data_IF_457259564985
#
_entry.id   IF_457259564985
#
_cell.length_a   1.000
_cell.length_b   1.000
_cell.length_c   1.000
_cell.angle_alpha   90.00
_cell.angle_beta   90.00
_cell.angle_gamma   90.00
#
_symmetry.space_group_name_H-M   'P 1'
#
loop_
_entity.id
_entity.type
_entity.pdbx_description
1 polymer ?
#
# COMPACT_ATOMS: atom_id res chain seq x y z
N UNK A 1 -2.35 -11.80 14.91
CA UNK A 1 -1.52 -10.65 13.69
C UNK A 1 -2.34 -10.53 12.30
N UNK A 2 -2.37 -9.68 11.43
CA UNK A 2 -3.11 -9.95 10.58
C UNK A 2 -2.39 -11.13 9.69
N UNK A 3 -3.19 -11.68 8.71
CA UNK A 3 -2.92 -12.43 7.81
C UNK A 3 -3.75 -12.14 6.71
N UNK A 4 -3.02 -11.72 5.76
CA UNK A 4 -3.91 -12.03 3.98
C UNK A 4 -3.68 -12.93 3.18
N UNK A 5 -3.74 -14.03 2.99
CA UNK A 5 -3.27 -15.07 1.77
C UNK A 5 -4.50 -14.98 0.56
N UNK A 6 -3.41 -15.66 -0.38
CA UNK A 6 -3.97 -15.85 -2.09
C UNK A 6 -4.01 -17.25 -2.05
N UNK A 7 -5.05 -17.92 -2.63
CA UNK A 7 -4.93 -19.35 -3.15
C UNK A 7 -5.62 -19.46 -4.52
N UNK A 8 -4.03 -19.77 -5.26
CA UNK A 8 -4.01 -20.03 -6.76
C UNK A 8 -5.10 -18.54 -7.27
N UNK A 9 -4.98 -17.21 -7.20
CA UNK A 9 -5.45 -16.42 -7.54
C UNK A 9 -4.73 -16.13 -9.03
N UNK A 10 -5.65 -15.74 -9.80
CA UNK A 10 -5.83 -15.51 -11.17
C UNK A 10 -6.13 -14.47 -11.61
N UNK A 11 -5.64 -13.09 -12.65
CA UNK A 11 -6.37 -12.40 -12.96
C UNK A 11 -6.19 -11.92 -14.13
N UNK A 12 -6.91 -11.28 -14.96
CA UNK A 12 -7.43 -10.56 -16.38
C UNK A 12 -7.68 -9.24 -16.18
N UNK A 13 -7.24 -8.87 -17.40
CA UNK A 13 -8.30 -7.42 -17.98
C UNK A 13 -8.52 -7.91 -19.26
N UNK A 14 -9.93 -8.31 -19.60
CA UNK A 14 -10.28 -8.13 -20.98
C UNK A 14 -9.96 -9.96 -21.25
N UNK A 15 -9.23 -9.72 -22.39
CA UNK A 15 -8.09 -11.32 -23.10
C UNK A 15 -6.65 -11.11 -22.00
N UNK A 16 -6.52 -10.12 -21.27
CA UNK A 16 -5.10 -10.38 -21.19
C UNK A 16 -5.06 -10.63 -19.70
N UNK A 17 -4.10 -11.97 -19.55
CA UNK A 17 -3.48 -12.48 -18.25
C UNK A 17 -2.50 -11.23 -17.41
N UNK A 18 -2.79 -11.19 -16.18
CA UNK A 18 -1.68 -10.26 -15.48
C UNK A 18 -1.08 -10.95 -14.63
N UNK A 19 -2.07 -12.40 -14.36
CA UNK A 19 -1.12 -12.99 -12.90
C UNK A 19 -2.04 -14.48 -13.09
N UNK A 20 -1.43 -15.54 -12.77
CA UNK A 20 -1.85 -16.38 -13.02
C UNK A 20 -1.30 -17.73 -11.51
N UNK A 21 -2.03 -18.19 -10.73
CA UNK A 21 -2.07 -19.12 -9.60
C UNK A 21 -1.41 -18.39 -8.54
N UNK A 22 -1.38 -17.37 -8.30
CA UNK A 22 -0.52 -16.53 -6.97
C UNK A 22 -0.80 -17.45 -5.65
N UNK A 23 -0.14 -17.84 -4.79
CA UNK A 23 -0.67 -18.66 -3.84
C UNK A 23 0.06 -17.97 -2.89
N UNK A 24 0.38 -17.34 -1.64
CA UNK A 24 0.92 -16.50 -0.92
C UNK A 24 0.48 -16.22 0.18
N UNK A 25 1.07 -16.20 1.38
CA UNK A 25 0.85 -15.86 2.81
C UNK A 25 1.39 -14.57 2.73
N UNK A 26 0.93 -13.50 2.69
CA UNK A 26 1.39 -12.08 3.98
C UNK A 26 1.07 -12.10 5.14
N UNK A 27 1.92 -11.94 6.09
CA UNK A 27 2.00 -12.05 7.58
C UNK A 27 2.31 -10.54 7.80
N UNK A 28 1.22 -10.17 9.48
CA UNK A 28 2.23 -9.21 10.16
C UNK A 28 3.21 -9.42 10.84
N UNK A 29 3.63 -8.14 11.14
CA UNK A 29 5.59 -8.42 11.02
C UNK A 29 6.07 -7.84 9.72
N UNK A 30 5.04 -7.96 8.67
CA UNK A 30 6.31 -7.76 7.43
C UNK A 30 5.61 -6.09 6.68
N UNK A 31 6.67 -5.82 5.63
CA UNK A 31 6.93 -4.99 4.70
C UNK A 31 7.03 -5.95 3.63
N UNK A 32 6.07 -6.04 2.44
CA UNK A 32 5.64 -6.26 1.11
C UNK A 32 6.11 -4.90 -0.17
N UNK A 33 6.93 -5.42 -0.81
CA UNK A 33 7.18 -3.90 -2.16
C UNK A 33 6.76 -5.20 -3.17
N UNK A 34 5.63 -4.87 -3.71
CA UNK A 34 4.86 -5.12 -5.17
C UNK A 34 5.78 -4.67 -6.29
N UNK A 35 6.57 -4.91 -6.94
CA UNK A 35 7.30 -4.39 -8.02
C UNK A 35 6.97 -5.35 -9.42
N UNK A 36 6.97 -4.48 -10.55
CA UNK A 36 6.58 -4.92 -11.69
C UNK A 36 6.74 -3.68 -13.15
N UNK A 37 6.59 -4.04 -14.37
CA UNK A 37 6.64 -3.34 -15.26
C UNK A 37 5.39 -2.19 -15.39
N UNK A 38 4.82 -1.09 -15.94
CA UNK A 38 4.31 -0.26 -15.89
C UNK A 38 2.63 -1.08 -16.77
N UNK A 39 1.38 -1.42 -16.50
CA UNK A 39 0.62 -2.26 -17.00
C UNK A 39 0.87 -3.65 -16.13
N UNK A 40 1.54 -4.15 -16.02
CA UNK A 40 1.89 -5.33 -15.01
C UNK A 40 0.46 -5.84 -14.57
N UNK A 41 -0.16 -5.34 -13.61
CA UNK A 41 -1.40 -5.64 -12.98
C UNK A 41 -1.22 -4.98 -11.28
N UNK A 42 -0.23 -4.21 -11.34
CA UNK A 42 0.00 -4.01 -9.75
C UNK A 42 -1.42 -3.71 -9.14
N UNK A 43 -1.79 -2.49 -9.43
CA UNK A 43 -2.72 -1.63 -9.11
C UNK A 43 -4.31 -2.45 -9.29
N UNK A 44 -4.26 -3.45 -10.21
CA UNK A 44 -5.49 -4.85 -10.35
C UNK A 44 -5.27 -5.39 -8.97
N UNK A 45 -4.20 -5.96 -9.14
CA UNK A 45 -3.77 -7.00 -7.77
C UNK A 45 -4.22 -6.56 -6.16
N UNK A 46 -3.91 -5.02 -6.07
CA UNK A 46 -4.31 -4.57 -4.73
C UNK A 46 -5.65 -4.63 -4.95
N UNK A 47 -6.56 -4.51 -5.67
CA UNK A 47 -7.78 -3.98 -5.62
C UNK A 47 -8.48 -5.25 -5.12
N UNK A 48 -8.12 -5.95 -6.05
CA UNK A 48 -8.35 -7.82 -5.50
C UNK A 48 -8.52 -7.72 -4.07
N UNK A 49 -7.06 -7.83 -3.76
CA UNK A 49 -6.44 -7.76 -2.87
C UNK A 49 -7.32 -7.58 -1.40
N UNK A 50 -7.89 -6.11 -1.93
CA UNK A 50 -8.70 -5.56 -0.97
C UNK A 50 -10.80 -5.88 -1.02
N UNK A 51 -10.11 -6.73 -2.19
CA UNK A 51 -12.10 -7.49 -2.21
C UNK A 51 -12.77 -6.45 -2.89
N UNK A 52 -12.47 -5.17 -3.46
CA UNK A 52 -12.70 -4.32 -4.41
C UNK A 52 -13.28 -4.98 -6.07
N UNK A 53 -12.22 -5.83 -6.74
CA UNK A 53 -12.41 -6.59 -7.88
C UNK A 53 -12.62 -7.81 -7.05
N UNK A 54 -13.08 -9.19 -7.96
CA UNK A 54 -13.35 -10.31 -8.15
C UNK A 54 -12.28 -10.63 -8.75
N UNK A 55 -11.52 -11.82 -8.36
CA UNK A 55 -10.52 -12.58 -9.06
C UNK A 55 -11.21 -13.65 -10.07
N UNK A 56 -10.50 -13.49 -11.03
CA UNK A 56 -10.68 -14.01 -12.32
C UNK A 56 -10.70 -15.67 -11.82
N UNK A 57 -9.76 -15.99 -11.13
CA UNK A 57 -9.26 -17.36 -10.66
C UNK A 57 -9.12 -17.71 -9.63
N UNK A 58 -9.16 -18.58 -8.30
CA UNK A 58 -8.77 -18.79 -6.92
C UNK A 58 -9.35 -17.87 -6.07
N UNK A 59 -8.48 -17.63 -4.67
CA UNK A 59 -9.31 -16.71 -3.68
C UNK A 59 -8.11 -16.16 -2.86
N UNK A 60 -8.86 -14.94 -2.40
CA UNK A 60 -8.50 -14.41 -1.65
C UNK A 60 -9.13 -14.33 0.18
N UNK A 61 -8.20 -14.84 0.99
CA UNK A 61 -8.77 -14.72 2.40
C UNK A 61 -7.53 -13.95 3.24
N UNK A 62 -8.86 -13.26 4.30
CA UNK A 62 -8.17 -12.35 5.10
C UNK A 62 -8.27 -13.08 6.73
N UNK A 63 -7.42 -13.13 7.28
CA UNK A 63 -7.45 -14.29 8.23
C UNK A 63 -7.96 -15.39 8.67
N UNK A 64 -7.92 -16.09 7.43
CA UNK A 64 -8.57 -17.23 7.07
C UNK A 64 -10.07 -17.06 6.52
N UNK A 65 -10.39 -16.18 6.57
CA UNK A 65 -11.74 -16.19 6.24
C UNK A 65 -12.24 -14.91 4.36
N UNK A 66 -12.90 -16.05 3.81
CA UNK A 66 -12.86 -15.30 2.02
C UNK A 66 -13.54 -14.51 2.13
N UNK A 67 -12.82 -13.13 1.23
CA UNK A 67 -12.71 -11.26 1.19
C UNK A 67 -14.54 -11.58 0.69
N UNK A 68 -15.19 -12.47 -0.11
CA UNK A 68 -16.83 -11.96 -0.38
C UNK A 68 -17.46 -12.85 0.88
N UNK A 69 -17.01 -13.18 1.73
CA UNK A 69 -17.61 -13.40 3.34
C UNK A 69 -17.83 -12.52 4.19
N UNK A 70 -16.52 -11.61 3.86
CA UNK A 70 -16.71 -10.73 5.11
C UNK A 70 -17.37 -9.48 5.00
N UNK A 71 -18.00 -8.82 5.54
CA UNK A 71 -19.10 -7.30 5.91
C UNK A 71 -18.09 -5.95 4.99
N UNK A 72 -18.40 -5.84 4.35
CA UNK A 72 -17.44 -4.20 4.05
C UNK A 72 -17.02 -3.72 5.00
N UNK A 73 -17.87 -3.27 6.20
CA UNK A 73 -17.71 -2.34 7.48
C UNK A 73 -16.52 -3.28 8.38
N UNK A 74 -16.79 -4.39 8.57
CA UNK A 74 -15.50 -5.31 8.92
C UNK A 74 -14.50 -5.28 8.92
N UNK A 75 -14.30 -5.55 7.25
CA UNK A 75 -13.15 -5.48 6.53
C UNK A 75 -12.39 -4.38 6.37
N UNK A 76 -13.20 -3.23 6.30
CA UNK A 76 -12.74 -1.62 6.45
C UNK A 76 -11.52 -1.33 7.93
N UNK A 77 -12.21 -1.94 8.82
CA UNK A 77 -11.42 -2.13 10.34
C UNK A 77 -10.33 -3.00 10.48
N UNK A 78 -10.13 -3.96 9.17
CA UNK A 78 -8.84 -4.57 9.60
C UNK A 78 -8.00 -4.08 8.41
N UNK A 79 -8.58 -3.85 7.21
CA UNK A 79 -7.50 -3.14 5.89
C UNK A 79 -8.15 -1.91 5.70
N UNK A 80 -6.70 -0.82 5.26
CA UNK A 80 -6.76 0.60 4.82
C UNK A 80 -6.68 0.03 3.24
N UNK A 81 -6.64 1.06 2.37
CA UNK A 81 -6.38 1.01 0.92
C UNK A 81 -5.99 2.54 0.58
N UNK A 82 -4.72 2.59 0.51
CA UNK A 82 -4.61 4.17 -0.31
C UNK A 82 -4.54 3.73 -2.02
N UNK A 83 -5.55 4.71 -2.77
CA UNK A 83 -5.19 4.50 -4.43
C UNK A 83 -4.41 5.03 -4.48
N UNK A 84 -3.65 5.07 -5.89
CA UNK A 84 -2.91 5.69 -6.96
C UNK A 84 -3.50 7.41 -7.09
N UNK A 85 -4.78 7.02 -7.13
CA UNK A 85 -5.59 8.41 -7.53
C UNK A 85 -6.54 8.50 -6.82
N UNK A 86 -7.17 9.61 -6.33
CA UNK A 86 -8.34 9.90 -5.83
C UNK A 86 -9.26 10.84 -6.24
N UNK A 87 -10.58 10.81 -6.71
CA UNK A 87 -10.91 11.89 -7.69
C UNK A 87 -11.44 13.12 -6.16
N UNK A 88 -10.85 14.03 -6.81
CA UNK A 88 -11.76 15.32 -6.12
C UNK A 88 -12.88 15.26 -5.83
N UNK A 89 -13.58 15.18 -4.87
CA UNK A 89 -14.86 15.28 -4.76
C UNK A 89 -15.69 15.62 -3.86
N UNK A 90 -15.38 16.29 -3.01
CA UNK A 90 -15.40 17.34 -2.08
C UNK A 90 -14.84 18.78 -1.74
N UNK A 91 -15.27 19.30 -1.15
CA UNK A 91 -15.00 20.56 -0.47
C UNK A 91 -14.98 20.58 0.90
N UNK A 92 -14.25 19.70 2.04
CA UNK A 92 -13.61 19.92 2.97
C UNK A 92 -12.81 20.05 3.21
N UNK A 93 -11.99 20.25 4.92
CA UNK A 93 -11.05 20.74 5.34
C UNK A 93 -9.99 19.35 5.51
N UNK A 94 -9.09 19.79 5.61
CA UNK A 94 -7.78 18.75 5.47
C UNK A 94 -8.19 17.47 6.74
N UNK A 95 -8.50 18.70 7.97
CA UNK A 95 -9.30 17.95 9.49
C UNK A 95 -10.43 16.89 9.27
N UNK A 96 -11.12 17.45 8.50
CA UNK A 96 -12.48 16.20 8.03
C UNK A 96 -12.32 15.49 7.04
N UNK A 97 -11.32 16.28 6.69
CA UNK A 97 -11.08 14.40 5.17
C UNK A 97 -10.15 13.25 5.89
N UNK A 98 -9.26 13.93 6.92
CA UNK A 98 -8.58 13.08 7.76
C UNK A 98 -8.98 12.24 8.79
N UNK A 99 -10.31 12.81 9.23
CA UNK A 99 -11.10 12.57 10.23
C UNK A 99 -12.05 11.53 10.08
N UNK A 100 -12.37 11.58 8.59
CA UNK A 100 -13.10 10.73 7.67
C UNK A 100 -12.60 9.32 8.19
N UNK A 101 -10.94 8.66 7.78
CA UNK A 101 -10.83 7.84 7.87
C UNK A 101 -11.24 6.58 9.39
N UNK A 102 -11.95 7.45 10.61
CA UNK A 102 -12.07 7.07 11.71
C UNK A 102 -14.31 6.06 11.17
N UNK A 103 -14.46 6.55 9.86
CA UNK A 103 -16.08 5.98 9.59
C UNK A 103 -16.23 4.68 9.61
N UNK A 104 -14.80 3.44 9.29
CA UNK A 104 -15.49 2.51 9.85
C UNK A 104 -15.49 2.27 11.55
N UNK A 105 -14.95 2.83 12.26
CA UNK A 105 -15.25 2.50 13.41
C UNK A 105 -16.50 3.09 14.16
N UNK A 106 -17.52 3.80 13.24
CA UNK A 106 -18.67 4.68 14.21
C UNK A 106 -19.89 3.64 13.25
N UNK A 107 -21.18 4.00 14.53
CA UNK A 107 -22.28 3.55 13.85
C UNK A 107 -22.95 4.31 12.59
N UNK A 108 -23.99 4.61 12.02
CA UNK A 108 -24.54 5.30 11.06
C UNK A 108 -25.09 6.46 11.67
N UNK A 109 -25.08 6.69 12.86
CA UNK A 109 -25.62 7.97 13.72
C UNK A 109 -24.69 8.36 14.89
N UNK A 110 -23.18 7.53 14.81
CA UNK A 110 -22.72 8.03 15.65
C UNK A 110 -21.69 8.73 15.59
N UNK A 111 -21.71 9.90 16.31
CA UNK A 111 -20.35 11.44 16.37
C UNK A 111 -18.91 10.58 16.53
N UNK A 112 -18.24 11.81 15.63
CA UNK A 112 -17.14 10.95 16.24
C UNK A 112 -16.56 11.75 17.43
N UNK A 113 -15.87 10.99 18.07
CA UNK A 113 -15.20 10.79 19.62
C UNK A 113 -14.11 12.03 19.85
N UNK A 114 -13.98 12.60 21.22
CA UNK A 114 -12.86 13.49 21.41
C UNK A 114 -11.15 12.34 20.85
N UNK A 115 -11.72 11.38 21.06
CA UNK A 115 -10.44 10.25 20.82
C UNK A 115 -10.01 9.77 19.44
N UNK A 116 -11.19 10.33 18.34
CA UNK A 116 -10.84 10.07 17.25
C UNK A 116 -10.62 11.31 16.69
N UNK A 117 -10.74 12.63 16.74
CA UNK A 117 -10.28 13.70 16.62
C UNK A 117 -8.58 13.77 17.17
N UNK A 118 -8.44 13.27 18.02
CA UNK A 118 -6.77 13.44 18.76
C UNK A 118 -5.79 12.51 17.74
N UNK A 119 -6.45 11.28 17.36
CA UNK A 119 -5.83 10.65 15.69
C UNK A 119 -6.08 10.99 14.96
N UNK A 120 -6.61 11.91 14.86
CA UNK A 120 -6.70 12.94 13.40
C UNK A 120 -5.83 13.67 13.87
N UNK A 121 -5.14 14.15 14.42
CA UNK A 121 -4.90 15.55 15.06
C UNK A 121 -3.54 14.83 14.88
N UNK A 122 -2.96 13.95 15.71
CA UNK A 122 -2.05 13.37 15.93
C UNK A 122 -1.25 12.42 14.20
N UNK A 123 -2.48 12.26 13.31
CA UNK A 123 -2.12 11.32 11.66
C UNK A 123 -1.30 12.67 10.96
N UNK A 124 -2.09 13.98 11.33
CA UNK A 124 -2.03 14.92 10.50
C UNK A 124 -0.09 15.59 11.02
N UNK A 125 -0.26 15.87 12.12
CA UNK A 125 1.21 16.11 12.80
C UNK A 125 2.28 15.25 12.69
N UNK A 126 2.18 13.28 12.30
CA UNK A 126 3.19 12.20 11.85
C UNK A 126 3.76 12.92 10.28
N UNK A 127 2.51 13.31 9.32
CA UNK A 127 3.13 13.83 7.96
C UNK A 127 3.07 15.36 7.27
N UNK A 128 3.61 16.18 8.89
CA UNK A 128 4.11 17.68 8.96
C UNK A 128 2.91 18.80 8.46
N UNK A 129 1.78 18.41 8.18
CA UNK A 129 0.44 19.22 8.07
C UNK A 129 -0.19 19.64 8.96
N UNK A 130 0.32 20.07 10.31
CA UNK A 130 -1.06 20.48 11.53
C UNK A 130 -1.41 21.81 11.22
N UNK A 131 -0.31 22.46 10.43
CA UNK A 131 -1.06 24.11 10.27
C UNK A 131 -1.93 23.87 9.13
N UNK A 132 -2.20 22.71 8.48
CA UNK A 132 -2.90 23.20 7.29
C UNK A 132 -4.49 22.01 7.64
N UNK A 133 -4.77 22.18 8.77
CA UNK A 133 -5.74 21.16 8.97
C UNK A 133 -7.06 21.87 8.92
N UNK A 134 -7.43 23.16 9.26
CA UNK A 134 -8.48 23.92 8.39
C UNK A 134 -8.62 24.50 7.25
N UNK A 135 -7.68 23.99 6.28
CA UNK A 135 -7.49 24.83 4.34
C UNK A 135 -8.49 23.44 4.12
N UNK A 136 -8.68 23.80 3.10
CA UNK A 136 -9.78 23.25 1.95
C UNK A 136 -8.81 22.49 0.95
N UNK A 137 -9.21 20.79 0.92
CA UNK A 137 -8.46 19.71 0.46
C UNK A 137 -8.33 20.02 -1.37
N UNK A 138 -9.05 21.04 -1.82
CA UNK A 138 -8.80 21.21 -3.31
C UNK A 138 -7.75 22.23 -3.66
N UNK A 139 -7.21 22.94 -2.37
CA UNK A 139 -6.04 24.25 -2.77
C UNK A 139 -4.81 23.59 -2.39
N UNK A 140 -4.43 22.58 -1.72
CA UNK A 140 -3.71 21.26 -2.13
C UNK A 140 -3.07 21.35 -2.78
N UNK A 141 -1.23 21.16 -2.96
CA UNK A 141 -0.02 20.37 -4.26
C UNK A 141 -0.57 19.22 -4.18
N UNK A 142 -0.35 18.38 -5.03
CA UNK A 142 -0.22 16.85 -5.16
C UNK A 142 0.26 16.11 -4.16
N UNK A 143 1.55 16.70 -3.96
CA UNK A 143 3.16 16.23 -2.46
C UNK A 143 1.82 16.73 -1.26
N UNK A 144 1.60 17.67 -1.01
CA UNK A 144 0.41 17.81 -0.02
C UNK A 144 -0.93 17.21 0.10
N UNK A 145 -1.30 16.83 -0.64
CA UNK A 145 -2.83 15.70 -0.71
C UNK A 145 -2.24 14.32 -0.38
N UNK A 146 -1.55 13.79 -1.26
CA UNK A 146 -1.02 12.97 -0.93
C UNK A 146 -0.62 12.45 0.76
N UNK A 147 0.12 13.22 1.31
CA UNK A 147 0.64 13.61 2.65
C UNK A 147 -1.02 13.50 3.38
N UNK A 148 -1.60 13.83 3.00
CA UNK A 148 -3.16 14.06 3.87
C UNK A 148 -4.01 12.75 3.43
N UNK A 149 -3.85 11.82 2.61
CA UNK A 149 -4.28 10.46 2.18
C UNK A 149 -3.64 9.70 2.91
N UNK A 150 -2.52 9.50 3.49
CA UNK A 150 -1.98 9.14 4.41
C UNK A 150 -2.18 8.99 5.08
N UNK A 151 -2.21 10.22 5.99
CA UNK A 151 -2.94 10.81 7.11
C UNK A 151 -4.32 10.16 7.76
N UNK A 152 -5.27 10.12 6.12
CA UNK A 152 -6.54 9.50 6.82
C UNK A 152 -6.46 8.08 6.50
N UNK A 153 -5.14 6.94 6.13
CA UNK A 153 -4.93 5.76 6.10
C UNK A 153 -4.21 5.23 7.77
N UNK A 154 -3.79 6.87 8.49
CA UNK A 154 -3.42 6.28 9.54
C UNK A 154 -4.20 6.58 10.55
N UNK A 155 -4.96 7.42 10.26
CA UNK A 155 -6.15 7.64 11.27
C UNK A 155 -6.97 6.42 11.47
N UNK A 156 -7.55 5.73 10.37
CA UNK A 156 -8.53 4.43 10.28
C UNK A 156 -7.84 3.55 11.04
N UNK A 157 -6.35 3.35 11.46
CA UNK A 157 -5.68 2.60 12.39
C UNK A 157 -6.09 1.06 12.09
N UNK A 158 -6.21 0.88 10.62
CA UNK A 158 -6.05 -0.58 10.14
C UNK A 158 -4.99 -1.52 9.77
N UNK A 159 -5.02 -2.79 10.89
CA UNK A 159 -3.79 -3.10 11.38
C UNK A 159 -3.19 -3.75 9.78
N UNK A 160 -3.94 -3.60 8.56
CA UNK A 160 -3.27 -4.46 6.84
C UNK A 160 -3.69 -2.72 6.10
N UNK A 161 -2.20 -2.91 5.73
CA UNK A 161 -2.66 -1.31 4.77
C UNK A 161 -1.89 -2.02 3.22
N UNK A 162 -2.87 -1.88 2.25
CA UNK A 162 -2.61 -2.08 1.02
C UNK A 162 -2.31 0.02 0.47
N UNK A 163 -0.97 -0.35 -0.35
CA UNK A 163 -0.60 1.21 -0.21
C UNK A 163 0.04 1.12 -1.81
N UNK A 164 -1.01 1.76 -2.85
CA UNK A 164 -0.64 1.88 -4.32
C UNK A 164 0.20 2.99 -4.79
N UNK A 165 1.50 3.11 -4.67
CA UNK A 165 2.20 4.39 -4.70
C UNK A 165 2.34 5.12 -4.21
N UNK A 166 2.47 4.78 -3.19
CA UNK A 166 2.56 5.91 -1.98
C UNK A 166 2.75 7.05 -1.77
N UNK A 167 4.45 7.23 -2.55
CA UNK A 167 5.47 8.25 -2.76
C UNK A 167 5.48 9.22 -3.72
N UNK A 168 4.46 8.67 -4.55
CA UNK A 168 4.32 9.73 -6.35
C UNK A 168 4.27 11.35 -5.87
N UNK A 169 4.53 12.09 -6.71
CA UNK A 169 4.28 13.03 -6.78
C UNK A 169 5.10 13.91 -4.83
N UNK A 170 5.96 12.82 -4.34
CA UNK A 170 7.00 13.47 -3.35
C UNK A 170 8.52 13.61 -3.73
N UNK A 171 8.61 14.72 -2.79
CA UNK A 171 10.24 14.71 -3.40
C UNK A 171 11.20 14.14 -1.95
N UNK A 172 12.37 13.48 -1.88
CA UNK A 172 12.88 12.47 -1.51
C UNK A 172 13.04 12.64 0.00
N UNK A 173 13.03 13.55 0.26
CA UNK A 173 12.92 14.12 2.10
C UNK A 173 11.86 13.03 2.51
N UNK A 174 10.33 13.74 1.48
CA UNK A 174 9.24 13.59 2.15
C UNK A 174 8.68 12.12 1.68
N UNK A 175 9.10 11.55 0.52
CA UNK A 175 9.23 10.06 0.58
C UNK A 175 9.68 9.27 1.76
N UNK A 176 10.92 8.91 2.07
CA UNK A 176 11.54 8.67 2.85
C UNK A 176 10.99 8.72 4.28
N UNK A 177 10.24 10.05 4.84
CA UNK A 177 9.92 10.45 6.21
C UNK A 177 8.37 9.90 5.80
N UNK A 178 7.35 9.17 5.23
CA UNK A 178 6.48 8.44 5.07
C UNK A 178 6.67 7.40 4.84
N UNK A 179 7.74 6.83 4.16
CA UNK A 179 7.86 5.76 3.98
C UNK A 179 8.35 4.68 5.32
N UNK A 180 9.02 5.60 6.09
CA UNK A 180 9.45 5.29 7.92
C UNK A 180 8.15 5.36 8.32
N UNK A 181 7.53 6.28 8.29
CA UNK A 181 6.24 6.21 8.79
C UNK A 181 5.38 5.20 8.64
N UNK A 182 5.07 4.44 8.27
CA UNK A 182 4.45 3.81 7.58
C UNK A 182 4.71 2.01 7.85
N UNK A 183 6.16 2.18 7.34
CA UNK A 183 7.22 0.92 7.51
C UNK A 183 6.88 0.53 9.24
N UNK A 184 7.28 1.91 9.71
CA UNK A 184 7.59 1.25 11.47
C UNK A 184 6.02 0.79 12.22
N UNK A 185 5.12 0.93 11.62
CA UNK A 185 4.23 0.50 12.24
C UNK A 185 4.17 -1.59 12.13
N UNK A 186 4.92 -1.71 11.18
CA UNK A 186 4.52 -3.03 11.30
C UNK A 186 5.61 -3.94 12.28
N UNK A 187 7.19 -3.01 12.75
CA UNK A 187 7.52 -3.18 13.88
C UNK A 187 7.04 -3.34 15.07
N UNK A 188 6.47 -2.06 15.60
CA UNK A 188 5.71 -1.88 16.75
C UNK A 188 4.55 -2.75 16.99
N UNK A 189 3.74 -2.75 16.27
CA UNK A 189 2.49 -2.85 16.48
C UNK A 189 1.88 -4.61 15.79
N UNK A 190 3.39 -5.00 14.74
CA UNK A 190 2.72 -6.05 14.29
C UNK A 190 2.26 -6.12 13.07
N UNK A 191 1.84 -5.07 12.62
CA UNK A 191 0.94 -4.43 11.06
C UNK A 191 1.34 -5.32 9.52
N UNK A 192 0.90 -5.75 8.81
CA UNK A 192 1.12 -6.08 7.86
C UNK A 192 1.08 -4.79 6.60
N UNK A 193 1.99 -4.59 5.93
CA UNK A 193 1.94 -3.24 4.85
C UNK A 193 2.67 -4.11 3.18
N UNK A 194 1.17 -3.56 2.76
CA UNK A 194 1.58 -4.43 0.77
C UNK A 194 1.71 -2.47 0.04
N UNK A 195 3.18 -2.47 -0.85
CA UNK A 195 3.22 -1.52 -0.95
C UNK A 195 3.69 -1.25 -2.94
N UNK A 196 3.20 -1.03 -3.48
CA UNK A 196 3.59 -0.61 -4.90
C UNK A 196 4.84 0.18 -4.77
N UNK A 197 5.74 -0.12 -4.76
CA UNK A 197 6.53 1.27 -5.46
C UNK A 197 7.36 0.82 -6.92
N UNK A 198 7.64 1.97 -7.55
CA UNK A 198 8.49 2.12 -8.63
C UNK A 198 9.97 2.03 -8.37
N UNK A 199 10.54 2.37 -7.57
CA UNK A 199 11.78 2.87 -7.02
C UNK A 199 12.24 1.41 -6.37
N UNK A 200 13.05 0.48 -6.88
CA UNK A 200 13.37 -0.93 -6.39
C UNK A 200 14.56 -0.05 -5.04
N UNK A 201 15.14 0.49 -5.20
CA UNK A 201 16.31 1.18 -4.05
C UNK A 201 15.31 1.40 -2.74
N UNK A 202 14.11 2.09 -2.64
CA UNK A 202 12.82 2.39 -2.21
C UNK A 202 12.60 0.80 -1.18
N UNK A 203 12.28 0.18 -2.20
CA UNK A 203 11.78 -1.33 -1.91
C UNK A 203 12.99 -2.19 -1.00
N UNK A 204 14.35 -2.09 -1.34
CA UNK A 204 14.80 -3.34 -0.81
C UNK A 204 15.70 -2.23 0.32
N UNK A 205 15.27 -0.43 0.61
CA UNK A 205 15.97 0.22 1.97
C UNK A 205 14.33 -0.15 2.88
N UNK A 206 13.20 -0.20 2.42
CA UNK A 206 11.94 -0.42 3.73
C UNK A 206 11.13 -1.63 3.31
N UNK A 207 11.19 -2.44 2.60
CA UNK A 207 10.61 -4.00 2.51
C UNK A 207 11.58 -4.84 2.86
N UNK A 208 10.56 -6.02 3.67
CA UNK A 208 11.53 -7.15 4.19
C UNK A 208 11.47 -8.15 2.86
N UNK A 209 10.15 -8.42 2.14
CA UNK A 209 9.51 -9.08 1.35
C UNK A 209 9.27 -8.50 0.10
N UNK A 210 9.12 -9.35 -1.07
CA UNK A 210 9.01 -8.76 -2.25
C UNK A 210 7.65 -9.79 -3.09
N UNK A 211 7.11 -9.31 -4.06
CA UNK A 211 6.28 -10.06 -5.08
C UNK A 211 6.53 -9.44 -6.26
N UNK A 212 6.92 -9.88 -7.32
CA UNK A 212 7.52 -9.49 -8.63
C UNK A 212 6.58 -9.95 -9.40
N UNK A 213 5.80 -8.97 -10.21
CA UNK A 213 5.12 -9.48 -10.94
C UNK A 213 5.96 -9.37 -12.53
N UNK A 214 5.70 -10.72 -13.46
CA UNK A 214 6.44 -10.66 -14.52
C UNK A 214 5.64 -10.65 -15.62
N UNK A 215 6.15 -9.84 -17.58
CA UNK A 215 5.08 -9.84 -18.15
C UNK A 215 4.51 -11.05 -18.89
N UNK A 216 5.17 -12.35 -18.30
CA UNK A 216 4.34 -13.51 -18.68
C UNK A 216 3.21 -14.29 -17.90
N UNK A 217 2.71 -13.50 -16.56
CA UNK A 217 2.05 -13.62 -15.52
C UNK A 217 2.55 -14.33 -14.36
N UNK A 218 3.38 -14.73 -14.27
CA UNK A 218 4.14 -15.71 -13.40
C UNK A 218 4.88 -14.41 -12.42
N UNK A 219 5.06 -15.09 -11.35
CA UNK A 219 5.24 -14.31 -10.01
C UNK A 219 6.62 -15.22 -9.35
N UNK A 220 7.30 -13.89 -9.13
CA UNK A 220 8.31 -14.33 -7.75
C UNK A 220 8.04 -13.61 -6.25
N UNK A 221 7.75 -14.32 -5.18
CA UNK A 221 7.72 -13.81 -3.68
C UNK A 221 8.92 -14.47 -2.95
N UNK A 222 9.32 -13.85 -1.94
CA UNK A 222 9.72 -14.20 -0.82
C UNK A 222 10.48 -13.09 0.20
N UNK A 223 11.28 -13.00 0.53
CA UNK A 223 12.59 -12.29 1.58
C UNK A 223 13.28 -11.64 -0.35
N UNK A 224 13.16 -9.84 -0.11
CA UNK A 224 14.00 -9.37 -1.09
C UNK A 224 14.92 -9.71 -0.89
N UNK A 225 15.95 -9.98 -0.32
CA UNK A 225 17.31 -10.71 -0.97
C UNK A 225 17.57 -11.62 -1.34
N UNK A 226 16.73 -12.57 -1.22
CA UNK A 226 16.77 -14.03 -2.10
C UNK A 226 16.00 -13.76 -3.08
N UNK A 227 15.19 -12.96 -4.13
CA UNK A 227 14.61 -12.88 -5.09
C UNK A 227 14.76 -11.89 -5.75
N UNK A 228 15.66 -10.82 -5.42
CA UNK A 228 16.35 -9.61 -6.20
C UNK A 228 17.76 -9.72 -6.54
N UNK A 229 17.62 -9.95 -7.93
CA UNK A 229 18.64 -10.06 -8.79
C UNK A 229 18.74 -9.45 -10.05
N UNK A 230 19.58 -8.69 -10.63
CA UNK A 230 20.10 -8.13 -11.84
C UNK A 230 19.18 -8.68 -12.70
N UNK A 231 19.25 -9.76 -13.16
CA UNK A 231 18.72 -10.44 -14.20
C UNK A 231 17.40 -10.43 -13.83
N UNK A 232 16.59 -10.50 -13.35
CA UNK A 232 15.09 -10.44 -12.67
C UNK A 232 14.68 -8.97 -13.05
N UNK A 233 15.82 -7.53 -12.27
CA UNK A 233 15.05 -6.66 -12.25
C UNK A 233 15.42 -6.43 -13.90
N UNK A 234 16.40 -6.63 -14.83
CA UNK A 234 16.42 -6.70 -16.26
C UNK A 234 15.12 -7.39 -16.93
N UNK A 235 14.19 -8.46 -16.39
CA UNK A 235 13.54 -8.98 -17.19
C UNK A 235 12.10 -7.63 -16.80
N UNK A 236 12.13 -7.32 -15.46
CA UNK A 236 11.16 -6.46 -15.01
C UNK A 236 10.70 -4.59 -15.80
N UNK A 237 12.00 -4.49 -15.59
CA UNK A 237 12.74 -2.83 -16.36
C UNK A 237 12.82 -3.06 -17.70
N UNK A 238 13.07 -4.01 -18.42
CA UNK A 238 13.33 -4.05 -19.33
C UNK A 238 14.76 -4.06 -20.12
N UNK A 239 15.63 -3.22 -19.38
CA UNK A 239 17.16 -2.95 -19.65
C UNK A 239 17.99 -3.28 -18.55
N UNK A 240 19.52 -3.72 -19.08
CA UNK A 240 20.30 -4.03 -18.32
C UNK A 240 20.00 -3.53 -16.57
N UNK A 241 20.71 -4.36 -15.42
CA UNK A 241 20.79 -3.55 -14.30
C UNK A 241 21.96 -3.95 -13.65
N UNK A 242 22.58 -2.53 -13.08
CA UNK A 242 23.67 -3.60 -12.07
C UNK A 242 23.64 -3.06 -10.75
N UNK A 243 24.28 -3.92 -9.82
CA UNK A 243 23.95 -4.19 -8.68
C UNK A 243 25.19 -3.31 -7.69
N UNK A 244 24.97 -2.17 -7.14
CA UNK A 244 26.37 -2.08 -6.14
C UNK A 244 26.00 -2.73 -4.59
N UNK A 245 26.95 -2.71 -4.04
CA UNK A 245 26.79 -3.27 -2.80
C UNK A 245 28.10 -2.48 -2.01
N UNK A 246 26.97 -1.85 -0.43
CA UNK A 246 28.27 -0.44 0.43
C UNK A 246 27.68 -0.79 1.55
N UNK A 247 28.22 -0.35 2.67
CA UNK A 247 28.20 -0.35 3.76
C UNK A 247 26.63 0.33 4.16
N UNK A 248 25.93 0.98 2.93
CA UNK A 248 24.19 1.45 3.62
C UNK A 248 23.56 0.24 2.55
N UNK A 249 24.43 -0.72 2.20
CA UNK A 249 23.42 -1.59 1.34
C UNK A 249 23.40 -2.11 -0.09
N UNK A 250 22.41 -2.61 -0.50
CA UNK A 250 22.26 -3.29 -1.98
C UNK A 250 21.69 -2.27 -2.79
N UNK A 251 22.22 -1.69 -4.06
CA UNK A 251 21.48 -0.62 -4.60
C UNK A 251 21.13 -1.24 -5.97
N UNK A 252 20.54 -1.02 -6.61
CA UNK A 252 20.26 -1.39 -8.20
C UNK A 252 20.09 0.09 -9.42
N UNK A 253 20.52 -0.33 -10.32
CA UNK A 253 20.87 1.05 -11.20
C UNK A 253 20.72 0.32 -12.59
N UNK A 254 19.99 1.23 -13.74
CA UNK A 254 20.01 0.71 -14.76
C UNK A 254 21.49 0.80 -15.77
N UNK A 255 22.08 0.36 -16.57
CA UNK A 255 23.41 0.83 -16.60
C UNK A 255 22.95 1.57 -18.16
#
# INVERSE_FOLDING_TARGET
>A
MPRLETRDLTLRIGHRLLLRGLSVAFEGGQNWAILGANGSGKTTLLQTLAGLRRADGGEVLLDGQAMPHIPRRVRARKLGILFQDTPNAFHASVFETVLSGRHPHHGFWQPETAADQELAHAALAAVELTDFAGRNIATLSGGERRRVEVATLLTQDAPLCLLDEPVNHLDPRHQTALLRLVCARTRLAGHLNLLVLHDVNLAVRFCSHGLLLLEDGSTRHGPLADILDTATLGMIYGCAMREIRSDAGRMFFPD
#
